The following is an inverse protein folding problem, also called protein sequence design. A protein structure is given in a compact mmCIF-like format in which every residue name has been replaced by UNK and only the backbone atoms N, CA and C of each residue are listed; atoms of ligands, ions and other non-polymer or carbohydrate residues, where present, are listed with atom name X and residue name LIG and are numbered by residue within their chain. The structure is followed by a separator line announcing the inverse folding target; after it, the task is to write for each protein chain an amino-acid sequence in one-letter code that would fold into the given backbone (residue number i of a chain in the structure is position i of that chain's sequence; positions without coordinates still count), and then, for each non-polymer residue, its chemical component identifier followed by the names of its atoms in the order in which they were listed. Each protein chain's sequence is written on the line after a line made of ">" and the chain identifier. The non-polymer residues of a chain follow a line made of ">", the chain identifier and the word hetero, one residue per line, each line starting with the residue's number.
data_IF_504178315005
#
_entry.id   IF_504178315005
#
_cell.length_a   1.000
_cell.length_b   1.000
_cell.length_c   1.000
_cell.angle_alpha   90.00
_cell.angle_beta   90.00
_cell.angle_gamma   90.00
#
_symmetry.space_group_name_H-M   'P 1'
#
loop_
_entity.id
_entity.type
_entity.pdbx_description
1 polymer ?
#
# COMPACT_ATOMS: atom_id res chain seq x y z
N UNK A 1 -2.24 12.80 -3.09
CA UNK A 1 -1.70 11.81 -3.56
C UNK A 1 -1.54 12.24 -5.51
N UNK A 2 -0.26 12.19 -6.11
CA UNK A 2 -0.30 12.92 -7.89
C UNK A 2 -0.12 11.50 -8.55
N UNK A 3 -0.53 11.17 -9.64
CA UNK A 3 -0.48 10.19 -10.45
C UNK A 3 -0.36 10.35 -11.79
N UNK A 4 0.77 10.15 -12.15
CA UNK A 4 1.82 10.33 -13.98
C UNK A 4 2.00 8.97 -14.36
N UNK A 5 1.13 9.00 -15.33
CA UNK A 5 1.10 7.46 -16.41
C UNK A 5 2.64 7.82 -16.78
N UNK A 6 3.90 6.90 -16.94
CA UNK A 6 4.31 6.73 -17.40
C UNK A 6 4.78 5.80 -18.75
N UNK A 7 3.95 5.20 -18.73
CA UNK A 7 3.68 4.03 -20.24
C UNK A 7 2.81 3.50 -20.20
N UNK A 8 2.14 3.01 -21.18
CA UNK A 8 0.83 2.57 -21.81
C UNK A 8 0.93 1.65 -22.96
N UNK A 9 0.67 0.07 -22.16
CA UNK A 9 0.86 -0.77 -23.46
C UNK A 9 -0.37 -1.59 -23.20
N UNK A 10 -0.63 -2.83 -23.96
CA UNK A 10 -1.81 -3.41 -24.42
C UNK A 10 -2.55 -4.25 -22.73
N UNK A 11 -1.74 -4.34 -22.30
CA UNK A 11 -1.98 -4.86 -21.50
C UNK A 11 -1.59 -4.80 -19.69
N UNK A 12 -0.76 -3.19 -19.83
CA UNK A 12 -0.06 -3.18 -18.82
C UNK A 12 -0.02 -1.54 -18.87
N UNK A 13 -0.21 -0.67 -17.94
CA UNK A 13 -0.17 0.83 -17.41
C UNK A 13 0.42 0.85 -16.07
N UNK A 14 1.41 1.68 -16.55
CA UNK A 14 2.70 2.05 -16.17
C UNK A 14 2.41 3.36 -15.26
N UNK A 15 2.16 3.49 -13.71
CA UNK A 15 1.86 5.06 -13.13
C UNK A 15 3.11 5.25 -11.98
N UNK A 16 3.49 6.63 -11.82
CA UNK A 16 3.87 6.87 -11.06
C UNK A 16 2.82 7.74 -10.14
N UNK A 17 2.94 7.08 -8.63
CA UNK A 17 2.40 8.02 -7.60
C UNK A 17 3.41 8.55 -6.76
N UNK A 18 2.81 10.06 -5.87
CA UNK A 18 3.61 10.75 -5.49
C UNK A 18 2.70 11.59 -4.37
N UNK A 19 3.07 11.69 -2.80
CA UNK A 19 2.32 11.61 -1.92
C UNK A 19 2.87 12.50 -0.93
N UNK A 20 2.08 13.41 -0.59
CA UNK A 20 2.93 14.19 0.91
C UNK A 20 3.00 13.71 1.61
N UNK A 21 4.00 14.02 2.91
CA UNK A 21 4.58 13.32 3.90
C UNK A 21 3.34 13.14 4.96
N UNK A 22 3.41 11.94 5.56
CA UNK A 22 2.50 11.57 6.38
C UNK A 22 0.94 11.16 5.81
N UNK A 23 0.78 11.24 4.50
CA UNK A 23 -0.37 10.92 3.91
C UNK A 23 -0.33 9.78 3.94
N UNK A 24 -2.14 9.17 4.26
CA UNK A 24 -2.58 7.71 4.37
C UNK A 24 -2.27 6.92 3.10
N UNK A 25 -1.73 5.88 3.10
CA UNK A 25 -1.50 5.13 1.94
C UNK A 25 -3.12 4.23 1.42
N UNK A 26 -3.82 4.54 2.04
CA UNK A 26 -4.93 3.65 1.05
C UNK A 26 -5.94 4.54 1.38
N UNK A 27 -6.07 6.06 1.09
CA UNK A 27 -6.43 7.34 1.01
C UNK A 27 -6.42 7.37 -0.02
N UNK A 28 -5.20 7.42 -0.36
CA UNK A 28 -4.45 8.20 -1.89
C UNK A 28 -4.66 7.05 -2.62
N UNK A 29 -4.87 5.52 -2.56
CA UNK A 29 -4.66 4.65 -3.58
C UNK A 29 -6.33 4.46 -3.70
N UNK A 30 -7.55 5.05 -2.51
CA UNK A 30 -9.15 4.93 -3.32
C UNK A 30 -9.24 6.32 -3.54
N UNK A 31 -8.46 7.17 -4.04
CA UNK A 31 -8.61 8.31 -4.75
C UNK A 31 -7.86 7.97 -6.08
N UNK A 32 -7.28 7.92 -6.28
CA UNK A 32 -6.53 7.03 -7.63
C UNK A 32 -7.76 6.29 -8.10
N UNK A 33 -8.22 5.52 -7.51
CA UNK A 33 -9.24 4.05 -8.02
C UNK A 33 -10.24 4.83 -8.51
N UNK A 34 -10.78 6.13 -7.68
CA UNK A 34 -11.60 6.43 -8.21
C UNK A 34 -11.87 7.99 -9.27
N UNK A 35 -10.86 8.24 -9.51
CA UNK A 35 -10.28 9.28 -10.35
C UNK A 35 -10.25 8.88 -11.72
N UNK A 36 -9.46 7.83 -11.82
CA UNK A 36 -9.54 6.72 -13.14
C UNK A 36 -10.22 5.51 -13.37
N UNK A 37 -11.49 5.92 -12.36
CA UNK A 37 -12.21 4.63 -12.59
C UNK A 37 -11.91 3.12 -12.65
N UNK A 38 -11.25 2.89 -11.94
CA UNK A 38 -10.31 1.05 -11.72
C UNK A 38 -11.14 0.79 -10.74
N UNK A 39 -11.98 -0.58 -11.84
CA UNK A 39 -12.71 -1.63 -11.14
C UNK A 39 -11.79 -2.42 -10.77
N UNK A 40 -10.67 -2.79 -11.17
CA UNK A 40 -9.72 -3.94 -11.06
C UNK A 40 -8.42 -3.85 -11.83
N UNK A 41 -7.11 -4.09 -10.96
CA UNK A 41 -5.81 -3.64 -10.98
C UNK A 41 -5.22 -4.80 -9.53
N UNK A 42 -3.96 -5.21 -9.95
CA UNK A 42 -2.93 -5.39 -9.35
C UNK A 42 -1.88 -4.48 -9.30
N UNK A 43 -1.15 -4.30 -7.89
CA UNK A 43 0.05 -3.04 -8.44
C UNK A 43 0.93 -3.97 -7.17
N UNK A 44 2.24 -3.55 -7.74
CA UNK A 44 3.29 -3.59 -6.52
C UNK A 44 4.02 -2.29 -6.35
N UNK A 45 4.69 -1.92 -5.46
CA UNK A 45 5.34 -0.36 -5.32
C UNK A 45 6.60 -0.97 -4.36
N UNK A 46 7.39 0.25 -4.24
CA UNK A 46 8.33 0.34 -3.23
C UNK A 46 8.44 2.11 -2.81
N UNK A 47 8.69 2.18 -2.09
CA UNK A 47 9.10 3.61 -0.93
C UNK A 47 9.16 3.99 0.03
N UNK A 48 9.38 4.59 1.03
CA UNK A 48 9.16 4.66 1.84
C UNK A 48 7.70 5.18 3.24
N UNK A 49 7.61 4.97 4.70
CA UNK A 49 7.25 5.14 5.09
C UNK A 49 7.37 6.00 6.41
N UNK A 50 6.32 6.43 6.96
CA UNK A 50 6.48 7.30 8.39
C UNK A 50 6.23 6.64 9.80
N UNK A 51 5.02 5.32 9.24
CA UNK A 51 4.57 4.01 10.11
C UNK A 51 3.71 3.55 9.11
N UNK A 52 3.75 2.64 10.25
CA UNK A 52 2.10 1.36 9.47
C UNK A 52 1.69 0.58 10.88
N UNK A 53 0.87 0.02 10.81
CA UNK A 53 -0.08 -1.28 11.25
C UNK A 53 0.05 -2.11 10.07
N UNK A 54 0.60 -3.84 10.48
CA UNK A 54 0.53 -4.63 9.81
C UNK A 54 -0.43 -5.50 10.55
N UNK A 55 -0.85 -6.87 9.81
CA UNK A 55 -1.54 -7.74 10.42
C UNK A 55 -1.11 -9.14 10.13
N UNK A 56 -1.23 -9.97 10.99
CA UNK A 56 -0.74 -11.17 11.10
C UNK A 56 -2.23 -12.00 11.01
N UNK A 57 -3.10 -12.32 10.25
CA UNK A 57 -3.61 -13.31 10.52
C UNK A 57 -3.97 -14.60 11.28
N UNK A 58 -4.54 -14.36 12.31
CA UNK A 58 -4.38 -16.12 13.15
C UNK A 58 -5.80 -16.56 13.23
N UNK A 59 -5.23 -17.65 12.28
CA UNK A 59 -7.06 -18.92 11.99
C UNK A 59 -7.86 -19.13 13.34
N UNK A 60 -6.55 -19.56 14.26
CA UNK A 60 -7.59 -20.11 15.44
C UNK A 60 -8.39 -18.93 16.46
N UNK A 61 -7.59 -17.61 16.22
CA UNK A 61 -8.77 -17.04 16.80
C UNK A 61 -9.42 -16.01 15.62
N UNK A 62 -9.32 -16.21 14.76
CA UNK A 62 -10.17 -15.63 13.37
C UNK A 62 -9.82 -13.94 13.61
N UNK A 63 -8.90 -13.54 13.50
CA UNK A 63 -8.68 -12.16 14.09
C UNK A 63 -6.88 -12.00 13.66
N UNK A 64 -6.96 -10.13 13.44
CA UNK A 64 -5.44 -10.08 13.16
C UNK A 64 -4.52 -9.65 14.29
N UNK A 65 -3.41 -10.34 14.66
CA UNK A 65 -2.52 -10.04 15.36
C UNK A 65 -2.05 -7.90 14.89
N UNK A 66 -2.39 -7.42 15.48
CA UNK A 66 -1.56 -5.86 14.85
C UNK A 66 0.18 -5.97 15.27
N UNK A 67 0.71 -5.31 14.23
CA UNK A 67 2.17 -5.16 14.34
C UNK A 67 2.77 -3.65 13.69
N UNK A 68 2.94 -2.65 15.17
CA UNK A 68 3.22 -1.30 14.93
C UNK A 68 4.43 -0.97 14.59
N UNK A 69 4.32 -0.67 13.23
CA UNK A 69 5.80 -0.32 12.55
C UNK A 69 5.96 1.09 13.04
N UNK A 70 6.96 1.87 13.84
CA UNK A 70 6.80 3.21 14.25
C UNK A 70 8.32 3.65 13.85
N UNK A 71 7.78 5.07 13.25
CA UNK A 71 8.87 5.73 12.68
C UNK A 71 9.16 5.54 10.96
N UNK A 72 10.14 6.21 10.55
CA UNK A 72 10.87 5.93 8.83
C UNK A 72 11.28 4.31 8.86
N UNK A 73 10.71 3.98 7.91
CA UNK A 73 10.89 2.47 7.43
C UNK A 73 10.98 2.64 5.98
N UNK A 74 11.62 1.76 5.15
CA UNK A 74 12.03 1.74 3.83
C UNK A 74 10.51 0.58 3.36
N UNK A 75 9.92 0.55 2.60
CA UNK A 75 8.78 -0.61 2.16
C UNK A 75 9.77 -1.32 0.72
N UNK A 76 10.81 -2.10 1.13
CA UNK A 76 11.43 -3.41 0.33
C UNK A 76 10.58 -3.98 -0.93
N UNK A 77 9.43 -4.39 -0.39
CA UNK A 77 7.91 -4.32 -1.63
C UNK A 77 6.92 -4.45 -0.69
N UNK A 78 6.00 -3.92 -2.04
CA UNK A 78 4.66 -4.03 -1.38
C UNK A 78 3.87 -4.22 -2.81
N UNK A 79 3.11 -5.58 -2.38
CA UNK A 79 1.94 -5.83 -3.83
C UNK A 79 0.40 -5.96 -3.17
N UNK A 80 -0.63 -5.26 -4.26
CA UNK A 80 -2.31 -5.70 -3.72
C UNK A 80 -3.16 -5.10 -4.75
N UNK A 81 -4.02 -5.55 -4.52
CA UNK A 81 -5.02 -5.24 -5.35
C UNK A 81 -6.12 -4.26 -4.94
N UNK A 82 -6.81 -3.81 -6.03
CA UNK A 82 -8.14 -2.94 -6.23
C UNK A 82 -8.94 -3.10 -6.91
N UNK A 83 -9.91 -3.60 -5.96
CA UNK A 83 -10.81 -4.24 -6.68
C UNK A 83 -12.49 -3.69 -6.25
N UNK A 84 -13.95 -4.33 -6.50
CA UNK A 84 -14.75 -3.74 -6.63
C UNK A 84 -15.29 -4.39 -5.56
N UNK A 85 -15.28 -4.12 -4.19
CA UNK A 85 -16.29 -4.91 -2.81
C UNK A 85 -17.81 -3.78 -3.30
N UNK A 86 -18.69 -4.58 -3.31
CA UNK A 86 -19.80 -3.86 -2.94
C UNK A 86 -20.23 -2.89 -3.28
N UNK A 87 -19.80 -2.67 -4.64
CA UNK A 87 -19.69 -1.49 -5.83
C UNK A 87 -18.84 -0.17 -5.61
N UNK A 88 -17.97 -0.74 -4.33
CA UNK A 88 -16.48 0.31 -4.52
C UNK A 88 -15.64 -0.04 -4.10
N UNK A 89 -14.41 0.27 -4.71
CA UNK A 89 -12.99 0.19 -4.40
C UNK A 89 -12.90 0.03 -3.31
N UNK A 90 -12.08 -1.05 -3.16
CA UNK A 90 -11.46 -1.80 -1.83
C UNK A 90 -9.79 -2.39 -2.61
N UNK A 91 -8.69 -1.41 -1.45
CA UNK A 91 -7.73 -2.30 -1.01
C UNK A 91 -7.31 -3.20 -0.46
N UNK A 92 -6.54 -4.25 -1.45
CA UNK A 92 -6.12 -5.47 -0.16
C UNK A 92 -4.81 -5.57 -0.66
N UNK A 93 -3.62 -5.20 0.19
CA UNK A 93 -2.39 -5.41 0.18
C UNK A 93 -0.96 -5.94 1.15
N UNK A 94 -0.52 -6.31 0.96
CA UNK A 94 0.54 -6.68 1.67
C UNK A 94 2.27 -5.98 1.57
N UNK A 95 3.05 -5.73 2.83
CA UNK A 95 4.04 -4.89 2.38
C UNK A 95 5.61 -6.06 3.31
N UNK A 96 6.35 -5.71 2.95
CA UNK A 96 7.52 -5.85 3.85
C UNK A 96 8.76 -4.74 3.67
N UNK A 97 8.42 -4.45 5.45
CA UNK A 97 9.15 -3.45 5.64
C UNK A 97 10.76 -3.31 6.21
N UNK A 98 11.87 -2.28 5.98
CA UNK A 98 13.25 -2.48 6.13
C UNK A 98 13.58 -1.26 7.28
N UNK A 99 14.11 -1.63 8.66
CA UNK A 99 14.68 -1.39 9.54
C UNK A 99 15.95 -0.91 9.16
N UNK A 100 16.77 0.49 9.96
CA UNK A 100 17.69 0.71 9.62
C UNK A 100 18.85 -0.25 9.88
N UNK A 101 18.85 -1.41 11.17
CA UNK A 101 19.49 -2.48 11.35
C UNK A 101 19.40 -3.35 10.21
N UNK A 102 18.74 -3.41 9.10
CA UNK A 102 18.32 -4.24 8.19
C UNK A 102 17.88 -5.26 8.42
N UNK A 103 17.14 -5.57 9.74
CA UNK A 103 15.96 -6.33 9.85
C UNK A 103 14.75 -6.15 9.85
N UNK A 104 13.70 -7.03 8.89
CA UNK A 104 12.42 -6.70 7.98
C UNK A 104 11.17 -7.03 9.01
N UNK A 105 10.03 -6.47 8.64
CA UNK A 105 9.16 -7.52 9.19
C UNK A 105 8.07 -6.96 7.92
N UNK A 106 6.91 -7.85 8.45
CA UNK A 106 6.12 -8.50 6.83
C UNK A 106 4.42 -8.57 7.30
N UNK A 107 4.02 -8.39 6.32
CA UNK A 107 2.06 -8.44 7.04
C UNK A 107 1.39 -7.93 6.01
N UNK A 108 0.17 -8.03 6.51
CA UNK A 108 -1.48 -7.16 5.64
C UNK A 108 -1.41 -5.97 6.04
N UNK A 109 -1.71 -5.22 5.07
CA UNK A 109 -1.12 -4.04 5.86
C UNK A 109 -2.82 -3.46 6.07
N UNK A 110 -3.51 -2.85 7.38
CA UNK A 110 -4.16 -2.45 8.34
C UNK A 110 -4.21 -0.93 7.71
N UNK A 111 -3.06 -0.34 8.10
CA UNK A 111 -2.79 1.44 7.98
C UNK A 111 -1.15 1.88 7.62
N UNK A 112 -0.87 2.91 6.68
CA UNK A 112 0.22 3.04 6.79
C UNK A 112 0.43 4.49 6.18
N UNK A 113 1.45 5.02 6.20
CA UNK A 113 1.67 6.70 6.22
C UNK A 113 2.59 6.97 5.47
N UNK A 114 2.90 7.59 4.01
CA UNK A 114 3.62 7.65 3.37
C UNK A 114 4.82 8.59 3.77
N UNK A 115 6.40 8.14 3.42
CA UNK A 115 6.89 9.20 3.81
C UNK A 115 8.06 9.61 2.63
N UNK A 116 8.09 11.13 2.81
CA UNK A 116 8.39 11.91 1.31
C UNK A 116 9.90 12.01 1.42
N UNK A 117 10.27 11.43 -0.02
CA UNK A 117 11.58 11.65 -0.05
C UNK A 117 12.19 12.86 -0.38
#
# INVERSE_FOLDING_TARGET
>A
MQVQLLDRGEFRNNMRLSSTRGAKLFSGLLEFAEKYEVTSVHFAAVGALNGATLGWFDPQRKMYKKIAIDGQHVVIGMSGDIALCQAKPAVHTHMVVGSPDGTTRAGHVLAAYVSRR
#
